data_IF_522338209183
#
_entry.id   IF_522338209183
#
_cell.length_a   1.000
_cell.length_b   1.000
_cell.length_c   1.000
_cell.angle_alpha   90.00
_cell.angle_beta   90.00
_cell.angle_gamma   90.00
#
_symmetry.space_group_name_H-M   'P 1'
#
loop_
_entity.id
_entity.type
_entity.pdbx_description
1 polymer ?
#
# COMPACT_ATOMS: atom_id res chain seq x y z
N UNK A 1 -14.93 -4.52 -0.76
CA UNK A 1 -14.35 -4.01 -1.73
C UNK A 1 -14.36 -2.62 -1.72
N UNK A 2 -13.56 -1.56 -1.45
CA UNK A 2 -14.03 0.26 -1.48
C UNK A 2 -13.49 0.65 -2.92
N UNK A 3 -12.92 -0.04 -3.77
CA UNK A 3 -12.36 0.79 -4.91
C UNK A 3 -13.29 -0.58 -6.23
N UNK A 4 -13.92 0.00 -7.36
CA UNK A 4 -14.24 -0.51 -8.51
C UNK A 4 -14.13 0.28 -9.58
N UNK A 5 -13.84 -0.56 -10.74
CA UNK A 5 -13.89 -0.20 -12.22
C UNK A 5 -14.81 -0.92 -12.86
N UNK A 6 -15.49 -0.49 -14.06
CA UNK A 6 -16.50 -1.09 -15.09
C UNK A 6 -15.42 -1.72 -15.98
N UNK A 7 -14.23 -1.21 -15.97
CA UNK A 7 -13.15 -1.77 -17.21
C UNK A 7 -11.91 -0.98 -17.01
N UNK A 8 -10.72 -1.83 -17.53
CA UNK A 8 -9.49 -1.28 -17.17
C UNK A 8 -9.45 -0.13 -17.68
N UNK A 9 -9.97 0.69 -18.67
CA UNK A 9 -9.78 2.64 -19.15
C UNK A 9 -10.95 3.13 -18.24
N UNK A 10 -11.37 2.62 -16.94
CA UNK A 10 -12.67 3.30 -16.29
C UNK A 10 -11.69 3.32 -14.40
N UNK A 11 -10.84 2.94 -14.67
CA UNK A 11 -10.02 2.30 -13.48
C UNK A 11 -9.38 3.82 -12.81
N UNK A 12 -9.41 4.21 -11.42
CA UNK A 12 -9.32 5.72 -11.22
C UNK A 12 -7.26 5.55 -10.58
N UNK A 13 -6.68 6.10 -11.88
CA UNK A 13 -5.10 6.09 -11.63
C UNK A 13 -4.62 6.95 -10.69
N UNK A 14 -5.77 8.00 -9.93
CA UNK A 14 -4.67 8.59 -8.75
C UNK A 14 -4.94 7.56 -7.50
N UNK A 15 -6.28 6.36 -7.65
CA UNK A 15 -6.59 5.32 -6.34
C UNK A 15 -5.23 4.26 -6.26
N UNK A 16 -5.28 4.03 -8.04
CA UNK A 16 -4.02 3.27 -8.07
C UNK A 16 -2.93 3.72 -7.82
N UNK A 17 -2.69 4.74 -8.03
CA UNK A 17 -0.74 5.21 -7.60
C UNK A 17 -0.97 4.55 -6.08
N UNK A 18 -2.18 4.92 -5.05
CA UNK A 18 -1.75 4.75 -3.54
C UNK A 18 -1.84 3.08 -3.45
N UNK A 19 -2.58 2.55 -4.40
CA UNK A 19 -2.10 1.25 -4.00
C UNK A 19 -0.99 0.45 -4.57
N UNK A 20 -0.19 1.01 -5.76
CA UNK A 20 1.15 0.29 -6.69
C UNK A 20 2.06 1.21 -5.38
N UNK A 21 1.74 1.47 -4.56
CA UNK A 21 3.16 2.47 -3.45
C UNK A 21 3.65 3.68 -4.31
N UNK A 22 2.86 4.47 -5.35
CA UNK A 22 3.32 5.67 -5.98
C UNK A 22 3.72 6.44 -5.31
N UNK A 23 4.63 7.33 -5.43
CA UNK A 23 5.06 8.54 -4.51
C UNK A 23 3.76 10.39 -4.77
N UNK A 24 3.51 10.47 -3.81
CA UNK A 24 2.58 11.94 -3.62
C UNK A 24 2.81 12.89 -3.09
N UNK A 25 2.52 14.12 -2.93
CA UNK A 25 3.34 15.22 -2.14
C UNK A 25 1.90 15.85 -1.73
N UNK A 26 2.28 16.15 -0.22
CA UNK A 26 0.97 16.72 0.50
C UNK A 26 1.05 17.93 0.39
N UNK A 27 -0.70 18.44 -0.18
CA UNK A 27 -0.64 19.78 -0.24
C UNK A 27 -2.41 20.33 0.49
N UNK A 28 -1.49 21.30 1.39
CA UNK A 28 -2.70 21.81 1.99
C UNK A 28 -2.66 21.25 3.30
N UNK A 29 -3.24 22.32 4.93
CA UNK A 29 -3.57 21.57 5.83
C UNK A 29 -4.01 20.36 6.23
N UNK A 30 -3.24 20.06 7.04
CA UNK A 30 -3.42 18.10 7.55
C UNK A 30 -3.40 16.93 6.43
N UNK A 31 -2.90 17.70 5.30
CA UNK A 31 -2.29 16.55 3.91
C UNK A 31 -1.22 15.56 4.79
N UNK A 32 -1.18 14.65 4.05
CA UNK A 32 0.00 13.69 4.01
C UNK A 32 0.31 13.45 2.83
N UNK A 33 1.81 13.06 3.03
CA UNK A 33 2.67 12.85 1.99
C UNK A 33 3.69 11.83 1.68
N UNK A 34 4.19 11.40 0.37
CA UNK A 34 4.85 9.75 0.74
C UNK A 34 5.96 10.39 -0.34
N UNK A 35 7.15 9.94 -0.32
CA UNK A 35 8.14 9.65 -1.50
C UNK A 35 9.53 9.36 -1.07
N UNK A 36 9.91 8.11 -1.79
CA UNK A 36 10.96 7.43 -1.75
C UNK A 36 10.94 6.41 -0.31
N UNK A 37 9.93 6.18 0.64
CA UNK A 37 10.04 5.42 1.74
C UNK A 37 9.67 6.29 2.67
N UNK A 38 9.94 8.02 2.54
CA UNK A 38 9.57 8.91 3.22
C UNK A 38 8.15 9.09 3.56
N UNK A 39 7.36 9.23 4.64
CA UNK A 39 6.15 9.71 4.90
C UNK A 39 6.45 11.05 5.94
N UNK A 40 5.56 11.61 5.75
CA UNK A 40 5.19 13.07 6.50
C UNK A 40 3.56 13.52 6.28
N UNK A 41 3.24 14.45 7.36
CA UNK A 41 1.92 15.04 7.82
C UNK A 41 1.89 16.71 7.65
N UNK A 42 0.76 17.34 7.37
CA UNK A 42 1.41 18.72 7.05
C UNK A 42 0.48 19.31 8.41
N UNK A 43 0.94 20.44 9.04
CA UNK A 43 0.25 21.18 10.60
C UNK A 43 -1.23 21.25 10.26
N UNK A 44 -2.19 21.03 10.74
CA UNK A 44 -3.94 20.63 10.63
C UNK A 44 -4.27 21.77 11.17
N UNK A 45 -3.62 23.20 12.09
CA UNK A 45 -4.46 24.08 12.30
C UNK A 45 -4.06 25.16 10.93
N UNK A 46 -5.05 26.02 9.88
CA UNK A 46 -4.91 26.28 9.07
C UNK A 46 -4.05 27.82 9.50
N UNK A 47 -4.33 28.37 10.87
CA UNK A 47 -3.32 29.45 11.11
C UNK A 47 -1.98 29.42 11.50
N UNK A 48 -1.58 28.22 12.03
CA UNK A 48 -0.56 27.49 12.31
C UNK A 48 0.24 27.10 11.04
N UNK A 49 -0.43 26.64 9.79
CA UNK A 49 0.26 26.38 8.70
C UNK A 49 0.13 27.36 7.99
N UNK A 50 -0.66 28.62 7.77
CA UNK A 50 0.16 30.03 7.11
C UNK A 50 0.87 30.85 7.40
N UNK A 51 1.02 30.86 9.23
CA UNK A 51 1.75 31.39 9.95
C UNK A 51 3.37 30.78 9.19
N UNK A 52 3.27 29.61 8.81
CA UNK A 52 4.67 28.67 8.59
C UNK A 52 5.17 29.23 7.50
N UNK A 53 4.04 29.27 6.91
CA UNK A 53 4.39 29.45 4.91
C UNK A 53 4.99 31.12 5.17
N UNK A 54 4.48 32.06 5.36
CA UNK A 54 4.37 33.10 5.21
C UNK A 54 5.96 34.04 6.08
N UNK A 55 6.93 32.47 6.65
CA UNK A 55 8.62 32.94 6.94
C UNK A 55 8.83 31.78 5.91
N UNK A 56 8.49 31.10 4.89
CA UNK A 56 9.29 30.10 3.88
C UNK A 56 9.19 29.11 4.49
N UNK A 57 8.49 28.84 5.79
CA UNK A 57 8.73 27.00 6.58
C UNK A 57 7.95 26.71 6.14
N UNK A 58 8.67 25.11 5.21
CA UNK A 58 7.72 24.22 4.91
C UNK A 58 6.96 23.62 6.66
N UNK A 59 5.56 23.68 6.43
CA UNK A 59 4.60 23.48 7.53
C UNK A 59 4.98 22.05 7.77
N UNK A 60 5.48 20.97 8.08
CA UNK A 60 5.38 19.20 8.14
C UNK A 60 5.40 19.44 9.89
N UNK A 61 4.45 18.60 10.24
CA UNK A 61 4.35 18.22 11.45
C UNK A 61 4.54 17.07 12.14
N UNK A 62 5.02 15.88 11.56
CA UNK A 62 5.74 14.62 11.92
C UNK A 62 6.20 14.40 10.48
N UNK A 63 7.17 13.18 10.56
CA UNK A 63 7.95 12.72 9.46
C UNK A 63 8.41 11.11 10.05
N UNK A 64 8.42 10.17 9.27
CA UNK A 64 8.55 9.37 9.15
C UNK A 64 9.18 8.02 7.61
N UNK A 65 10.28 7.62 8.01
CA UNK A 65 11.32 6.72 7.02
C UNK A 65 11.17 5.67 7.30
N UNK A 66 10.67 4.79 6.39
CA UNK A 66 10.18 3.62 6.06
C UNK A 66 11.50 2.96 6.87
N UNK A 67 11.44 1.53 7.06
CA UNK A 67 13.06 0.64 6.81
C UNK A 67 12.25 -0.28 5.57
N UNK A 68 13.36 -1.03 5.21
CA UNK A 68 13.05 -1.94 3.87
C UNK A 68 12.02 -3.16 4.06
N UNK A 69 12.25 -3.44 5.44
CA UNK A 69 11.17 -4.53 6.02
C UNK A 69 9.73 -3.96 5.70
N UNK A 70 9.23 -2.35 6.64
CA UNK A 70 8.01 -2.18 6.62
C UNK A 70 7.75 -1.45 5.06
N UNK A 71 8.88 -1.12 4.11
CA UNK A 71 8.57 -1.21 2.58
C UNK A 71 7.90 -2.53 2.16
N UNK A 72 8.61 -3.55 2.20
CA UNK A 72 8.49 -4.70 1.98
C UNK A 72 6.67 -5.42 2.58
N UNK A 73 6.74 -4.80 3.86
CA UNK A 73 5.14 -5.47 4.67
C UNK A 73 4.04 -4.75 3.71
N UNK A 74 4.18 -3.35 3.52
CA UNK A 74 3.40 -2.17 3.19
C UNK A 74 2.98 -2.59 1.84
N UNK A 75 3.86 -3.18 1.19
CA UNK A 75 4.04 -3.51 -0.38
C UNK A 75 3.10 -4.97 -0.68
N UNK A 76 3.54 -5.89 0.48
CA UNK A 76 1.92 -7.09 0.54
C UNK A 76 0.73 -6.52 0.62
N UNK A 77 0.38 -5.71 1.71
CA UNK A 77 -0.87 -5.43 1.83
C UNK A 77 -1.45 -4.67 1.14
N UNK A 78 -0.67 -3.52 0.14
CA UNK A 78 -1.29 -2.98 -0.79
C UNK A 78 -1.64 -3.70 -2.29
N UNK A 79 -0.43 -4.52 -2.28
CA UNK A 79 -0.64 -5.27 -3.90
C UNK A 79 -1.35 -5.95 -3.64
N UNK A 80 -1.86 -7.18 -2.50
CA UNK A 80 -2.76 -8.20 -2.99
C UNK A 80 -4.33 -7.83 -2.75
N UNK A 81 -4.38 -6.16 -2.84
CA UNK A 81 -5.55 -5.84 -2.70
C UNK A 81 -6.27 -5.45 -3.75
N UNK A 82 -4.86 -5.02 -4.90
CA UNK A 82 -5.32 -4.86 -6.24
C UNK A 82 -5.12 -5.98 -7.30
N UNK A 83 -6.44 -5.85 -8.35
CA UNK A 83 -6.36 -7.56 -9.69
C UNK A 83 -5.03 -7.16 -10.23
N UNK A 84 -3.90 -6.38 -10.51
CA UNK A 84 -2.60 -7.11 -10.24
C UNK A 84 -1.69 -7.68 -9.83
N UNK A 85 -2.24 -7.63 -8.22
CA UNK A 85 -1.89 -8.88 -7.54
C UNK A 85 0.09 -8.43 -7.18
N UNK A 86 0.45 -8.84 -6.39
CA UNK A 86 1.81 -9.56 -5.79
C UNK A 86 2.62 -10.14 -6.15
N UNK A 87 3.82 -9.19 -7.35
CA UNK A 87 4.95 -9.96 -7.52
C UNK A 87 5.65 -10.89 -6.62
N UNK A 88 5.93 -11.87 -6.96
CA UNK A 88 6.60 -12.83 -5.99
C UNK A 88 8.13 -12.55 -5.63
N UNK A 89 8.87 -11.66 -6.13
CA UNK A 89 10.28 -11.60 -5.55
C UNK A 89 10.11 -10.69 -4.09
N UNK A 90 8.78 -9.92 -3.98
CA UNK A 90 8.35 -9.00 -2.50
C UNK A 90 8.43 -10.47 -1.84
N UNK A 91 8.38 -11.50 -1.99
CA UNK A 91 8.00 -12.64 -0.69
C UNK A 91 9.24 -13.42 -0.24
N UNK A 92 9.28 -13.10 0.92
CA UNK A 92 10.82 -14.41 1.11
C UNK A 92 10.57 -15.67 1.44
N UNK A 93 11.14 -16.60 1.09
CA UNK A 93 10.99 -18.33 1.19
C UNK A 93 9.91 -18.84 2.00
N UNK A 94 9.59 -18.29 3.27
CA UNK A 94 8.91 -18.81 4.48
C UNK A 94 7.59 -18.04 3.63
N UNK A 95 7.14 -17.05 3.24
CA UNK A 95 5.89 -16.11 2.56
C UNK A 95 5.46 -16.97 1.46
N UNK A 96 6.56 -17.44 0.97
CA UNK A 96 6.41 -18.12 -0.47
C UNK A 96 5.47 -19.35 0.12
N UNK A 97 6.09 -20.50 1.15
CA UNK A 97 5.13 -21.45 1.69
C UNK A 97 3.46 -21.11 2.13
N UNK A 98 4.00 -20.09 2.31
CA UNK A 98 2.63 -19.58 2.70
C UNK A 98 1.49 -19.09 1.75
N UNK A 99 1.84 -18.69 0.69
CA UNK A 99 1.25 -18.41 -0.43
C UNK A 99 0.91 -19.61 -0.95
N UNK A 100 1.86 -20.45 -1.18
CA UNK A 100 0.86 -22.05 -1.77
C UNK A 100 -0.08 -22.43 -0.71
N UNK A 101 0.18 -22.38 0.60
CA UNK A 101 -1.20 -22.45 1.24
C UNK A 101 -2.47 -21.93 0.70
N UNK A 102 -2.28 -20.60 0.72
CA UNK A 102 -3.10 -19.67 0.26
C UNK A 102 -4.00 -20.49 -1.14
N UNK A 103 -2.81 -20.59 -1.68
CA UNK A 103 -3.39 -21.06 -2.98
C UNK A 103 -4.15 -22.55 -3.61
N UNK A 104 -3.20 -23.39 -2.44
CA UNK A 104 -4.20 -24.77 -2.07
C UNK A 104 -5.76 -24.82 -1.50
N UNK A 105 -6.16 -23.47 -1.10
CA UNK A 105 -7.16 -22.98 -0.20
C UNK A 105 -8.06 -22.43 -1.66
N UNK A 106 -7.70 -22.21 -2.33
CA UNK A 106 -8.53 -21.40 -3.48
C UNK A 106 -8.37 -19.75 -3.02
N UNK A 107 -7.62 -19.63 -2.29
CA UNK A 107 -7.76 -17.96 -1.85
C UNK A 107 -7.05 -16.95 -2.91
N UNK A 108 -5.92 -17.78 -3.37
CA UNK A 108 -5.01 -16.77 -4.21
C UNK A 108 -4.72 -18.16 -5.74
N UNK A 109 -4.37 -17.66 -6.99
CA UNK A 109 -3.85 -18.20 -7.68
C UNK A 109 -2.07 -17.74 -8.50
N UNK A 110 -1.55 -17.99 -8.64
CA UNK A 110 -0.44 -17.65 -9.78
C UNK A 110 -0.97 -17.05 -11.32
N UNK A 111 -0.94 -15.71 -11.52
CA UNK A 111 -1.00 -15.68 -12.90
C UNK A 111 0.27 -15.08 -13.48
N UNK A 112 1.18 -15.84 -13.48
CA UNK A 112 2.59 -15.72 -13.93
C UNK A 112 3.89 -15.78 -13.07
N UNK A 113 4.36 -14.37 -12.50
CA UNK A 113 5.28 -14.02 -11.42
C UNK A 113 3.99 -13.44 -10.05
N UNK A 114 2.79 -13.33 -10.57
CA UNK A 114 1.87 -12.55 -9.84
C UNK A 114 0.88 -13.60 -8.97
N UNK A 115 1.08 -13.21 -7.38
CA UNK A 115 0.25 -13.66 -6.47
C UNK A 115 -1.41 -13.10 -6.64
N UNK A 116 -2.16 -13.20 -7.13
CA UNK A 116 -3.53 -12.72 -7.81
C UNK A 116 -4.32 -13.52 -6.23
N UNK A 117 -5.57 -12.56 -5.58
CA UNK A 117 -6.35 -13.27 -5.38
C UNK A 117 -7.69 -13.33 -5.87
N UNK A 118 -8.34 -14.71 -5.86
CA UNK A 118 -9.72 -14.98 -6.06
C UNK A 118 -11.01 -14.07 -5.77
N UNK A 119 -12.01 -13.94 -5.80
CA UNK A 119 -12.80 -13.47 -5.56
C UNK A 119 -13.33 -14.17 -3.80
N UNK A 120 -13.45 -15.25 -4.23
CA UNK A 120 -13.46 -15.53 -2.46
C UNK A 120 -12.35 -14.83 -1.53
N UNK A 121 -10.88 -15.29 -2.05
CA UNK A 121 -9.57 -14.47 -1.60
C UNK A 121 -9.98 -12.97 -1.20
N UNK A 122 -9.97 -12.65 -2.01
CA UNK A 122 -10.86 -10.91 -1.92
C UNK A 122 -11.56 -10.30 -0.55
N UNK A 123 -12.50 -11.33 -0.18
CA UNK A 123 -13.59 -11.04 0.64
C UNK A 123 -12.68 -11.41 2.18
N UNK A 124 -11.39 -12.06 1.89
CA UNK A 124 -10.54 -12.54 3.12
C UNK A 124 -9.22 -12.33 3.43
N UNK A 125 -8.72 -10.90 2.47
CA UNK A 125 -7.38 -10.39 1.96
C UNK A 125 -7.05 -10.22 3.34
N UNK A 126 -7.84 -9.36 4.78
CA UNK A 126 -6.93 -9.15 5.76
C UNK A 126 -6.59 -10.51 6.08
N UNK A 127 -7.10 -11.35 6.64
CA UNK A 127 -7.05 -12.56 6.79
C UNK A 127 -5.64 -13.24 6.08
N UNK A 128 -5.73 -13.01 4.76
CA UNK A 128 -4.49 -13.72 4.31
C UNK A 128 -3.11 -12.61 4.12
N UNK A 129 -3.46 -11.21 4.11
CA UNK A 129 -2.49 -10.83 4.19
C UNK A 129 -1.67 -10.96 6.12
N UNK A 130 -2.47 -10.86 6.71
CA UNK A 130 -2.24 -11.37 8.06
C UNK A 130 -1.20 -12.87 8.05
N UNK A 131 -1.48 -13.61 7.33
CA UNK A 131 -0.95 -14.85 7.57
C UNK A 131 0.72 -14.42 6.88
N UNK A 132 0.42 -14.27 5.87
CA UNK A 132 1.70 -13.47 4.83
C UNK A 132 2.55 -12.74 5.86
N UNK A 133 2.09 -11.60 6.98
CA UNK A 133 3.24 -10.90 7.70
C UNK A 133 3.50 -11.39 8.93
N UNK A 134 2.80 -12.58 9.61
CA UNK A 134 3.26 -13.16 10.66
C UNK A 134 4.10 -13.89 10.56
N UNK A 135 4.78 -14.44 9.58
CA UNK A 135 5.59 -15.57 9.13
C UNK A 135 6.79 -14.19 9.25
N UNK A 136 7.19 -14.93 10.60
CA UNK A 136 9.04 -14.12 10.39
C UNK A 136 10.20 -14.76 9.65
N UNK A 137 11.05 -14.10 9.26
CA UNK A 137 12.28 -14.44 8.45
C UNK A 137 13.15 -15.50 8.58
#
# INVERSE_FOLDING_TARGET
>A
MSNWARSQESRCRHNLGYWEGGNWWAAGPGAHGYLGGVRWSIRKNPRSYGALLSHGIYPADWCEVLTEKELREETIMLRLRVRDGLHRSVLTPAQTQVAATVVGDGLATWEGEYLVLTTRGRLLADGVIGDLLLVEE
#
